data_IF_382196066276
#
_entry.id   IF_382196066276
#
_cell.length_a   1.000
_cell.length_b   1.000
_cell.length_c   1.000
_cell.angle_alpha   90.00
_cell.angle_beta   90.00
_cell.angle_gamma   90.00
#
_symmetry.space_group_name_H-M   'P 1'
#
loop_
_entity.id
_entity.type
_entity.pdbx_description
1 polymer ?
#
# COMPACT_ATOMS: atom_id res chain seq x y z
N UNK A 1 -22.69 -18.88 6.07
CA UNK A 1 -21.41 -17.90 6.10
C UNK A 1 -21.29 -16.60 6.83
N UNK A 2 -20.97 -16.94 8.02
CA UNK A 2 -21.40 -15.80 9.54
C UNK A 2 -20.39 -14.42 8.57
N UNK A 3 -21.40 -13.54 8.26
CA UNK A 3 -20.08 -12.13 8.35
C UNK A 3 -19.33 -12.41 9.53
N UNK A 4 -17.73 -11.85 9.29
CA UNK A 4 -17.20 -11.42 10.66
C UNK A 4 -17.94 -10.38 11.50
N UNK A 5 -18.11 -10.32 12.75
CA UNK A 5 -19.12 -9.29 13.03
C UNK A 5 -18.16 -8.03 13.07
N UNK A 6 -18.49 -6.81 12.65
CA UNK A 6 -18.07 -5.81 12.64
C UNK A 6 -17.29 -5.18 13.80
N UNK A 7 -16.64 -5.50 14.89
CA UNK A 7 -16.23 -5.60 15.88
C UNK A 7 -14.96 -6.06 15.60
N UNK A 8 -14.73 -7.52 14.70
CA UNK A 8 -13.47 -8.08 14.35
C UNK A 8 -12.96 -7.37 13.29
N UNK A 9 -13.13 -6.62 12.40
CA UNK A 9 -13.14 -5.65 11.10
C UNK A 9 -12.26 -4.60 12.16
N UNK A 10 -12.52 -3.82 12.83
CA UNK A 10 -12.29 -2.70 13.95
C UNK A 10 -11.18 -2.81 14.66
N UNK A 11 -10.74 -4.31 15.10
CA UNK A 11 -9.71 -5.19 15.58
C UNK A 11 -8.53 -4.91 14.75
N UNK A 12 -8.79 -4.82 13.81
CA UNK A 12 -7.63 -4.71 12.59
C UNK A 12 -7.11 -3.56 11.91
N UNK A 13 -7.78 -2.96 12.88
CA UNK A 13 -7.25 -1.41 12.71
C UNK A 13 -5.98 -0.90 13.57
N UNK A 14 -6.04 -1.29 14.90
CA UNK A 14 -5.35 -1.69 16.21
C UNK A 14 -4.00 -1.47 15.36
N UNK A 15 -3.51 -2.75 14.70
CA UNK A 15 -1.90 -2.43 13.90
C UNK A 15 -1.56 -1.33 13.26
N UNK A 16 -2.09 -1.07 12.65
CA UNK A 16 -2.34 -0.24 11.66
C UNK A 16 -2.11 1.21 12.35
N UNK A 17 -3.01 1.61 13.21
CA UNK A 17 -2.95 2.78 14.25
C UNK A 17 -1.49 2.48 15.11
N UNK A 18 -0.94 1.32 15.65
CA UNK A 18 0.45 1.62 16.24
C UNK A 18 1.17 1.67 15.36
N UNK A 19 1.39 1.06 14.28
CA UNK A 19 1.97 1.60 13.23
C UNK A 19 2.30 2.81 12.67
N UNK A 20 0.81 3.38 12.56
CA UNK A 20 0.80 5.18 12.29
C UNK A 20 1.97 5.79 13.18
N UNK A 21 1.64 5.57 14.83
CA UNK A 21 2.23 6.09 15.94
C UNK A 21 3.35 5.95 16.01
N UNK A 22 3.72 4.97 15.84
CA UNK A 22 5.64 4.61 15.73
C UNK A 22 6.13 5.02 14.73
N UNK A 23 5.86 5.31 13.17
CA UNK A 23 5.48 6.25 11.70
C UNK A 23 6.04 7.40 12.66
N UNK A 24 5.17 7.93 13.06
CA UNK A 24 5.28 9.34 13.41
C UNK A 24 6.25 9.66 14.41
N UNK A 25 6.53 8.34 15.52
CA UNK A 25 7.32 9.58 16.50
C UNK A 25 9.28 8.65 15.13
N UNK A 26 9.16 7.81 14.63
CA UNK A 26 10.15 7.78 13.42
C UNK A 26 10.57 9.28 12.82
N UNK A 27 9.27 10.02 11.74
CA UNK A 27 9.72 10.83 11.61
C UNK A 27 10.22 11.84 12.32
N UNK A 28 9.93 12.22 13.76
CA UNK A 28 10.35 13.11 14.83
C UNK A 28 12.21 12.85 14.75
N UNK A 29 12.10 11.38 15.01
CA UNK A 29 13.64 11.25 14.74
C UNK A 29 14.55 11.47 13.58
N UNK A 30 14.14 11.37 12.44
CA UNK A 30 14.51 11.49 11.44
C UNK A 30 14.49 13.46 10.40
N UNK A 31 14.01 13.61 11.43
CA UNK A 31 13.44 15.59 11.89
C UNK A 31 14.85 15.97 12.41
N UNK A 32 15.42 15.18 13.21
CA UNK A 32 16.14 15.50 14.48
C UNK A 32 15.41 16.11 15.51
N UNK A 33 14.34 15.93 16.02
CA UNK A 33 13.17 16.57 16.87
C UNK A 33 12.93 15.29 17.92
N UNK A 34 12.94 16.50 19.02
CA UNK A 34 12.54 15.53 20.35
C UNK A 34 11.26 14.23 19.79
N UNK A 35 11.95 13.09 20.17
CA UNK A 35 10.89 11.96 20.05
C UNK A 35 10.10 11.23 21.41
N UNK A 36 9.35 11.10 21.72
CA UNK A 36 9.09 10.17 23.05
C UNK A 36 9.55 8.64 23.19
N UNK A 37 9.80 8.04 22.21
CA UNK A 37 10.45 6.88 22.49
C UNK A 37 11.62 7.15 21.53
N UNK A 38 12.96 6.49 22.00
CA UNK A 38 14.11 6.56 21.05
C UNK A 38 14.82 5.13 21.16
N UNK A 39 14.25 4.66 19.83
CA UNK A 39 15.03 3.34 19.83
C UNK A 39 15.81 3.11 18.42
N UNK A 40 17.23 2.80 17.96
CA UNK A 40 17.53 3.03 16.62
C UNK A 40 17.32 2.15 15.40
N UNK A 41 16.22 1.39 15.22
CA UNK A 41 15.41 1.50 14.35
C UNK A 41 14.53 1.47 14.08
N UNK A 42 13.60 2.94 14.10
CA UNK A 42 12.34 3.48 14.05
C UNK A 42 13.14 4.70 12.76
N UNK A 43 14.31 4.93 13.05
CA UNK A 43 14.80 6.20 11.65
C UNK A 43 14.44 4.79 10.47
N UNK A 44 14.89 3.69 10.67
CA UNK A 44 15.32 2.65 9.73
C UNK A 44 14.13 2.07 9.25
N UNK A 45 13.08 2.02 9.47
CA UNK A 45 11.74 0.99 9.22
C UNK A 45 10.77 2.24 9.12
N UNK A 46 10.86 3.59 8.92
CA UNK A 46 9.89 5.14 9.28
C UNK A 46 8.90 4.54 7.73
N UNK A 47 9.59 4.28 6.77
CA UNK A 47 9.19 4.22 5.54
C UNK A 47 8.03 2.96 5.34
N UNK A 48 9.10 1.65 5.29
CA UNK A 48 8.28 0.60 5.13
C UNK A 48 6.98 0.45 6.28
N UNK A 49 7.20 1.05 7.29
CA UNK A 49 6.59 1.06 8.53
C UNK A 49 4.93 1.73 8.13
N UNK A 50 5.29 2.95 7.75
CA UNK A 50 4.18 4.03 7.17
C UNK A 50 3.26 3.48 6.00
N UNK A 51 4.36 2.57 5.21
CA UNK A 51 3.63 2.79 3.43
C UNK A 51 3.11 1.31 4.03
N UNK A 52 3.86 0.00 4.24
CA UNK A 52 3.20 -1.45 3.84
C UNK A 52 2.23 -1.78 5.26
N UNK A 53 2.88 -1.52 6.30
CA UNK A 53 2.30 -1.50 7.45
C UNK A 53 1.16 -0.37 8.21
N UNK A 54 1.28 0.67 7.76
CA UNK A 54 -0.14 1.93 8.16
C UNK A 54 -0.86 1.33 6.92
N UNK A 55 -0.39 2.04 5.92
CA UNK A 55 -1.42 2.36 5.03
C UNK A 55 -2.05 1.01 3.99
N UNK A 56 -0.83 0.91 3.59
CA UNK A 56 -1.41 -0.76 2.97
C UNK A 56 -2.51 -1.82 3.99
N UNK A 57 -2.07 -1.63 5.20
CA UNK A 57 -3.08 -2.40 6.36
C UNK A 57 -4.49 -1.73 5.82
N UNK A 58 -4.56 -0.53 6.00
CA UNK A 58 -5.93 0.51 6.03
C UNK A 58 -6.19 -0.26 3.97
N UNK A 59 -5.83 0.01 2.97
CA UNK A 59 -6.35 -0.14 1.58
C UNK A 59 -6.40 -1.79 1.90
N UNK A 60 -5.68 -2.98 1.98
CA UNK A 60 -6.17 -4.16 2.16
C UNK A 60 -7.51 -4.19 2.65
N UNK A 61 -7.38 -3.80 4.31
CA UNK A 61 -8.73 -4.12 4.80
C UNK A 61 -9.77 -3.17 4.14
N UNK A 62 -9.97 -2.35 3.58
CA UNK A 62 -10.92 -1.71 2.74
C UNK A 62 -11.72 -2.84 1.48
N UNK A 63 -10.11 -2.90 0.73
CA UNK A 63 -10.54 -3.81 -0.09
C UNK A 63 -11.22 -5.05 0.09
N UNK A 64 -10.28 -5.78 1.12
CA UNK A 64 -11.18 -6.60 1.36
C UNK A 64 -12.53 -6.74 2.04
N UNK A 65 -13.03 -5.66 2.56
CA UNK A 65 -14.58 -5.73 3.13
C UNK A 65 -15.27 -5.72 1.34
N UNK A 66 -14.74 -4.68 0.40
CA UNK A 66 -15.56 -4.51 -0.68
C UNK A 66 -15.71 -6.15 -1.72
N UNK A 67 -14.55 -7.02 -1.53
CA UNK A 67 -14.34 -8.68 -1.78
C UNK A 67 -15.11 -9.49 -1.26
N UNK A 68 -14.98 -9.11 -0.01
CA UNK A 68 -16.43 -9.82 0.76
C UNK A 68 -16.49 -11.49 0.49
N UNK A 69 -15.09 -11.43 0.58
CA UNK A 69 -13.98 -13.19 1.17
C UNK A 69 -13.54 -13.19 2.84
N UNK A 70 -13.46 -13.98 3.03
CA UNK A 70 -12.85 -14.09 4.72
C UNK A 70 -11.37 -14.09 4.35
N UNK A 71 -10.92 -14.84 2.86
CA UNK A 71 -9.47 -14.92 2.31
C UNK A 71 -8.89 -14.02 2.17
N UNK A 72 -9.77 -13.14 2.00
CA UNK A 72 -8.81 -11.40 1.95
C UNK A 72 -8.69 -10.64 2.69
N UNK A 73 -8.78 -10.90 3.73
CA UNK A 73 -8.22 -10.65 5.47
C UNK A 73 -6.78 -11.10 5.72
N UNK A 74 -6.48 -11.83 5.07
CA UNK A 74 -5.52 -12.66 5.45
C UNK A 74 -4.09 -11.29 4.82
N UNK A 75 -4.59 -10.45 3.42
CA UNK A 75 -3.70 -9.53 3.36
C UNK A 75 -3.90 -7.94 4.60
N UNK A 76 -5.04 -7.72 5.19
CA UNK A 76 -4.68 -6.69 5.92
C UNK A 76 -3.66 -7.25 7.34
N UNK A 77 -3.87 -8.77 7.59
CA UNK A 77 -3.51 -8.84 9.23
C UNK A 77 -1.80 -9.22 8.45
N UNK A 78 -1.51 -9.84 7.61
CA UNK A 78 -0.09 -10.23 7.66
C UNK A 78 0.35 -8.35 7.55
N UNK A 79 0.02 -7.64 6.68
CA UNK A 79 0.79 -5.96 6.59
C UNK A 79 0.46 -5.76 7.96
N UNK A 80 -0.57 -5.61 8.73
CA UNK A 80 -1.05 -5.12 9.96
C UNK A 80 0.28 -5.80 11.14
N UNK A 81 0.08 -7.16 11.30
CA UNK A 81 1.39 -8.01 11.79
C UNK A 81 2.51 -7.52 11.52
N UNK A 82 2.87 -8.07 10.34
CA UNK A 82 4.31 -7.34 9.97
C UNK A 82 5.16 -6.20 9.84
N UNK A 83 4.30 -5.45 10.02
CA UNK A 83 4.28 -3.68 10.26
C UNK A 83 4.81 -3.98 11.95
N UNK A 84 4.02 -4.03 12.42
CA UNK A 84 4.30 -4.05 14.14
C UNK A 84 5.51 -5.18 14.65
N UNK A 85 5.87 -6.03 14.07
CA UNK A 85 6.67 -7.20 14.14
C UNK A 85 8.15 -6.15 13.99
N UNK A 86 8.37 -4.92 13.09
CA UNK A 86 9.39 -4.32 12.63
C UNK A 86 10.07 -3.10 13.48
N UNK A 87 8.88 -3.05 14.24
CA UNK A 87 9.23 -2.59 15.94
C UNK A 87 9.62 -4.11 17.22
N UNK A 88 9.52 -4.90 17.44
CA UNK A 88 9.42 -6.29 17.96
C UNK A 88 11.20 -6.10 17.52
N UNK A 89 12.35 -6.83 18.55
CA UNK A 89 13.23 -7.25 18.98
C UNK A 89 13.63 -7.92 17.93
N UNK A 90 12.74 -9.44 17.45
CA UNK A 90 12.81 -10.02 16.34
C UNK A 90 13.75 -9.84 15.06
N UNK A 91 14.48 -10.56 14.56
CA UNK A 91 15.23 -10.36 13.36
C UNK A 91 14.46 -9.95 12.48
N UNK A 92 14.91 -8.82 11.65
CA UNK A 92 14.34 -8.21 10.83
C UNK A 92 13.95 -8.85 9.53
N UNK A 93 14.33 -10.28 9.02
CA UNK A 93 14.26 -10.89 8.06
C UNK A 93 12.67 -11.28 8.25
N UNK A 94 12.32 -11.95 9.37
CA UNK A 94 11.10 -12.39 9.34
C UNK A 94 10.05 -11.32 9.18
N UNK A 95 10.13 -10.41 9.71
CA UNK A 95 9.18 -9.13 9.68
C UNK A 95 9.31 -8.53 8.19
N UNK A 96 10.03 -8.23 7.57
CA UNK A 96 10.58 -8.31 6.28
C UNK A 96 9.67 -9.40 5.22
N UNK A 97 9.74 -10.46 5.18
CA UNK A 97 9.33 -11.50 4.93
C UNK A 97 7.72 -12.01 4.93
N UNK A 98 7.12 -11.16 6.39
CA UNK A 98 5.61 -11.01 6.51
C UNK A 98 4.87 -9.98 5.56
N UNK A 99 5.63 -9.33 5.70
CA UNK A 99 5.11 -7.86 4.91
C UNK A 99 5.11 -7.98 3.36
N UNK A 100 6.17 -8.65 3.16
CA UNK A 100 6.02 -9.29 1.77
C UNK A 100 4.80 -10.71 1.10
N UNK A 101 5.07 -11.38 2.07
CA UNK A 101 3.43 -12.23 2.45
C UNK A 101 2.28 -10.94 2.27
N UNK A 102 2.12 -10.13 3.05
CA UNK A 102 1.10 -9.21 2.85
C UNK A 102 0.89 -8.50 1.53
N UNK A 103 1.89 -8.37 1.16
CA UNK A 103 2.05 -7.14 -0.31
C UNK A 103 1.74 -8.17 -1.18
N UNK A 104 2.26 -9.57 -1.32
CA UNK A 104 1.59 -10.13 -2.48
C UNK A 104 0.24 -11.18 -2.29
N UNK A 105 -0.23 -10.89 -0.84
CA UNK A 105 -1.97 -11.01 -0.59
C UNK A 105 -3.02 -9.88 -1.06
N UNK A 106 -2.32 -9.03 -0.80
CA UNK A 106 -2.98 -7.49 -1.67
C UNK A 106 -3.12 -7.66 -2.61
N UNK A 107 -1.94 -7.98 -3.93
CA UNK A 107 -1.87 -7.98 -5.21
C UNK A 107 -3.19 -9.23 -5.52
N UNK A 108 -2.89 -10.01 -5.14
CA UNK A 108 -3.43 -11.31 -5.05
C UNK A 108 -5.41 -10.91 -5.12
N UNK A 109 -5.40 -10.14 -4.10
CA UNK A 109 -6.92 -9.32 -3.99
C UNK A 109 -7.19 -8.15 -4.94
N UNK A 110 -6.43 -7.43 -5.34
CA UNK A 110 -6.58 -6.81 -6.94
C UNK A 110 -6.76 -7.51 -7.97
N UNK A 111 -5.97 -8.61 -8.16
CA UNK A 111 -6.44 -9.77 -9.45
C UNK A 111 -7.85 -10.40 -8.95
N UNK A 112 -8.38 -10.63 -7.66
CA UNK A 112 -9.60 -10.65 -7.53
C UNK A 112 -10.66 -10.40 -7.87
N UNK A 113 -10.47 -8.69 -7.50
CA UNK A 113 -11.15 -7.73 -7.85
C UNK A 113 -11.45 -7.60 -9.28
N UNK A 114 -10.30 -7.70 -10.36
CA UNK A 114 -10.30 -7.40 -11.74
C UNK A 114 -10.74 -8.34 -11.90
N UNK A 115 -10.56 -9.90 -12.02
CA UNK A 115 -11.53 -10.79 -12.27
C UNK A 115 -12.91 -10.75 -12.02
N UNK A 116 -13.43 -10.44 -11.11
CA UNK A 116 -15.01 -9.76 -10.48
C UNK A 116 -15.29 -8.70 -11.34
N UNK A 117 -14.91 -7.78 -11.68
CA UNK A 117 -15.24 -6.63 -12.74
C UNK A 117 -13.87 -5.78 -12.49
N UNK A 118 -13.47 -6.19 -13.92
CA UNK A 118 -12.57 -5.21 -14.77
C UNK A 118 -12.88 -3.56 -14.44
N UNK A 119 -12.02 -2.78 -14.29
CA UNK A 119 -12.19 -1.11 -13.93
C UNK A 119 -10.99 -0.52 -14.67
N UNK A 120 -11.06 0.84 -14.95
CA UNK A 120 -9.78 1.14 -14.71
C UNK A 120 -9.15 1.72 -13.41
N UNK A 121 -10.16 2.23 -12.64
CA UNK A 121 -9.04 2.39 -11.06
C UNK A 121 -8.69 1.13 -10.64
N UNK A 122 -9.66 -0.50 -11.05
CA UNK A 122 -8.93 -1.12 -9.74
C UNK A 122 -7.43 -1.51 -11.11
N UNK A 123 -7.46 -1.66 -12.48
CA UNK A 123 -6.06 -1.05 -12.81
C UNK A 123 -4.94 -0.84 -12.73
N UNK A 124 -5.02 0.46 -12.16
CA UNK A 124 -4.14 2.11 -11.93
C UNK A 124 -3.73 1.21 -10.04
N UNK A 125 -4.53 0.59 -9.60
CA UNK A 125 -4.14 0.14 -7.62
C UNK A 125 -3.54 -0.94 -8.03
N UNK A 126 -4.28 -2.00 -8.93
CA UNK A 126 -3.12 -3.20 -8.89
C UNK A 126 -1.65 -2.89 -9.35
N UNK A 127 -0.97 -1.51 -10.44
CA UNK A 127 -0.27 -1.71 -10.68
C UNK A 127 0.34 -1.07 -9.59
N UNK A 128 0.02 0.01 -9.09
CA UNK A 128 -0.22 0.54 -7.27
C UNK A 128 0.56 -1.04 -6.59
N UNK A 129 -0.02 -2.06 -6.14
CA UNK A 129 -0.40 -2.53 -5.72
C UNK A 129 1.33 -4.26 -5.79
N UNK A 130 1.62 -3.91 -7.24
CA UNK A 130 2.47 -4.11 -8.14
C UNK A 130 3.55 -3.63 -7.28
N UNK A 131 3.95 -2.35 -6.99
CA UNK A 131 5.05 -1.44 -6.75
C UNK A 131 5.12 -1.78 -5.51
N UNK A 132 4.28 -1.94 -4.17
CA UNK A 132 4.48 -2.54 -3.12
C UNK A 132 4.59 -3.60 -2.90
N UNK A 133 4.28 -4.89 -3.87
CA UNK A 133 4.92 -6.15 -3.85
C UNK A 133 6.47 -5.66 -4.16
N UNK A 134 7.04 -5.34 -5.11
CA UNK A 134 8.33 -4.89 -5.52
C UNK A 134 9.31 -4.07 -4.49
N UNK A 135 8.56 -2.96 -3.74
CA UNK A 135 9.17 -2.89 -2.47
C UNK A 135 9.74 -3.53 -1.60
N UNK A 136 8.76 -4.39 -1.15
CA UNK A 136 8.80 -5.34 -0.38
C UNK A 136 9.67 -6.30 -0.45
N UNK A 137 9.95 -7.03 -1.60
CA UNK A 137 10.48 -8.31 -2.29
C UNK A 137 12.01 -7.60 -2.20
N UNK A 138 12.35 -6.16 -2.86
CA UNK A 138 13.84 -5.70 -2.57
C UNK A 138 13.51 -5.30 -1.67
N UNK A 139 13.59 -5.36 -0.32
CA UNK A 139 13.71 -4.47 1.12
C UNK A 139 14.30 -6.15 1.96
N UNK A 140 13.15 -7.29 1.08
CA UNK A 140 13.68 -8.94 1.94
C UNK A 140 15.33 -8.72 1.28
N UNK A 141 15.56 -8.86 -0.18
CA UNK A 141 17.06 -8.76 -0.86
C UNK A 141 17.96 -8.04 -0.48
N UNK A 142 17.68 -7.28 0.64
CA UNK A 142 18.36 -6.16 1.05
C UNK A 142 18.90 -5.38 0.33
N UNK A 143 18.06 -4.50 -0.27
CA UNK A 143 18.21 -3.13 -0.92
C UNK A 143 18.09 -2.31 0.23
N UNK A 144 18.36 -1.15 0.76
CA UNK A 144 18.56 -0.01 1.52
C UNK A 144 17.01 1.18 1.34
N UNK A 145 16.98 0.79 2.47
CA UNK A 145 15.17 2.19 2.42
C UNK A 145 14.97 3.14 1.54
N UNK A 146 16.60 3.86 1.46
CA UNK A 146 16.35 5.19 0.67
C UNK A 146 16.18 5.03 -0.88
N UNK A 147 16.28 3.32 -1.35
CA UNK A 147 16.31 3.23 -2.66
C UNK A 147 14.85 2.66 -2.84
N UNK A 148 14.15 2.15 -1.72
CA UNK A 148 13.03 1.43 -2.10
C UNK A 148 11.86 3.09 -2.33
N UNK A 149 12.27 4.14 -1.78
CA UNK A 149 11.31 5.40 -1.68
C UNK A 149 10.18 5.44 -3.10
N UNK A 150 10.92 5.70 -4.37
CA UNK A 150 10.56 5.40 -5.64
C UNK A 150 8.80 4.21 -5.84
N UNK A 151 9.67 2.90 -5.18
CA UNK A 151 8.32 2.01 -5.04
C UNK A 151 7.33 2.13 -4.08
N UNK A 152 7.74 2.37 -2.44
CA UNK A 152 6.55 2.67 -1.90
C UNK A 152 5.79 3.94 -2.11
N UNK A 153 6.43 4.91 -2.99
CA UNK A 153 5.77 6.55 -2.90
C UNK A 153 4.50 5.86 -4.55
N UNK A 154 5.01 5.19 -5.48
CA UNK A 154 4.46 4.83 -6.46
C UNK A 154 2.88 3.64 -5.90
N UNK A 155 3.61 2.93 -4.98
CA UNK A 155 2.35 2.59 -4.46
C UNK A 155 1.11 3.30 -3.89
N UNK A 156 1.91 4.42 -3.37
CA UNK A 156 0.90 4.85 -2.29
C UNK A 156 0.39 6.25 -3.74
N UNK A 157 0.57 6.53 -4.75
CA UNK A 157 0.57 7.65 -5.33
C UNK A 157 -0.83 6.92 -6.55
N UNK A 158 -0.28 5.58 -7.19
CA UNK A 158 -1.41 4.72 -8.02
C UNK A 158 -2.66 4.51 -7.21
N UNK A 159 -2.35 3.81 -5.60
CA UNK A 159 -3.65 3.71 -5.22
C UNK A 159 -4.90 4.83 -4.72
N UNK A 160 -3.78 6.17 -4.42
CA UNK A 160 -4.88 6.83 -4.14
C UNK A 160 -5.74 7.53 -5.78
N UNK A 161 -4.60 7.66 -6.18
CA UNK A 161 -5.14 8.12 -8.15
C UNK A 161 -6.03 7.08 -8.73
N UNK A 162 -6.55 5.94 -7.81
CA UNK A 162 -7.52 4.71 -8.98
C UNK A 162 -8.32 5.45 -7.44
N UNK A 163 -8.25 5.11 -6.48
CA UNK A 163 -9.31 5.75 -5.45
C UNK A 163 -10.19 7.04 -5.75
N UNK A 164 -9.46 8.35 -6.36
CA UNK A 164 -10.01 9.46 -6.92
C UNK A 164 -11.06 9.04 -8.52
N UNK A 165 -10.40 8.10 -9.42
CA UNK A 165 -10.87 8.06 -10.31
C UNK A 165 -12.11 6.95 -10.23
N UNK A 166 -12.18 6.22 -8.65
CA UNK A 166 -13.58 5.18 -8.52
C UNK A 166 -14.60 6.52 -8.04
N UNK A 167 -13.79 7.48 -7.20
CA UNK A 167 -14.79 8.07 -6.33
C UNK A 167 -15.15 9.44 -7.39
N UNK A 168 -14.93 9.89 -8.64
CA UNK A 168 -15.18 10.60 -9.46
C UNK A 168 -16.22 9.85 -10.51
N UNK A 169 -16.07 8.84 -10.76
CA UNK A 169 -16.45 7.90 -11.25
C UNK A 169 -18.33 7.60 -10.95
N UNK A 170 -18.09 7.72 -9.30
CA UNK A 170 -19.45 7.55 -8.66
C UNK A 170 -20.35 8.24 -8.59
N UNK A 171 -20.05 10.19 -8.39
CA UNK A 171 -20.00 10.97 -8.30
C UNK A 171 -20.77 11.45 -9.55
N UNK A 172 -20.46 11.21 -10.86
CA UNK A 172 -20.91 11.40 -12.20
C UNK A 172 -21.98 10.34 -12.69
N UNK A 173 -22.26 9.52 -11.83
CA UNK A 173 -23.63 8.53 -11.71
C UNK A 173 -24.35 8.91 -10.99
N UNK A 174 -24.63 9.89 -9.61
CA UNK A 174 -25.33 10.17 -8.96
C UNK A 174 -25.94 11.90 -9.09
N UNK A 175 -24.81 12.36 -10.09
CA UNK A 175 -25.09 14.08 -10.70
C UNK A 175 -25.86 13.45 -11.73
N UNK A 176 -26.86 14.21 -12.19
CA UNK A 176 -27.23 14.17 -13.70
C UNK A 176 -26.87 15.13 -14.36
N UNK A 177 -25.84 14.34 -15.87
CA UNK A 177 -25.30 15.26 -16.75
C UNK A 177 -24.05 14.35 -17.53
N UNK A 178 -24.23 13.46 -17.95
CA UNK A 178 -23.13 12.54 -18.91
C UNK A 178 -22.85 13.66 -20.15
N UNK A 179 -21.97 14.42 -19.88
CA UNK A 179 -20.99 15.11 -21.68
C UNK A 179 -20.45 13.98 -21.47
N UNK A 180 -20.94 13.05 -22.82
CA UNK A 180 -19.63 12.02 -23.36
C UNK A 180 -17.93 12.38 -23.85
N UNK A 181 -17.70 13.30 -22.80
CA UNK A 181 -16.03 13.97 -23.30
C UNK A 181 -15.21 11.83 -23.03
N UNK A 182 -14.62 11.30 -24.00
CA UNK A 182 -13.72 11.38 -24.04
C UNK A 182 -13.23 10.33 -23.32
N UNK A 183 -13.59 9.40 -22.80
CA UNK A 183 -13.72 8.20 -21.31
C UNK A 183 -12.12 7.94 -22.02
N UNK A 184 -11.38 7.43 -23.36
CA UNK A 184 -10.40 6.68 -23.72
C UNK A 184 -9.20 7.47 -23.62
N UNK A 185 -9.18 8.56 -23.51
CA UNK A 185 -8.31 9.32 -23.69
C UNK A 185 -7.61 9.74 -22.22
N UNK A 186 -8.76 9.85 -21.14
CA UNK A 186 -8.31 9.39 -19.82
C UNK A 186 -7.61 8.30 -19.04
N UNK A 187 -8.39 7.41 -19.68
CA UNK A 187 -7.95 5.89 -19.74
C UNK A 187 -5.96 5.55 -20.19
N UNK A 188 -6.04 5.90 -20.96
CA UNK A 188 -4.69 5.94 -21.89
C UNK A 188 -4.17 6.64 -21.08
N UNK A 189 -4.17 7.55 -20.81
CA UNK A 189 -3.17 8.81 -20.13
C UNK A 189 -2.78 8.45 -18.55
N UNK A 190 -4.18 8.05 -17.89
CA UNK A 190 -3.74 7.17 -16.48
C UNK A 190 -2.56 6.32 -16.36
N UNK A 191 -3.01 4.97 -17.57
CA UNK A 191 -2.12 3.66 -17.74
C UNK A 191 -0.60 4.51 -17.97
N UNK A 192 -0.60 5.23 -19.28
CA UNK A 192 0.77 5.78 -19.55
C UNK A 192 1.71 6.35 -18.38
N UNK A 193 0.98 7.00 -17.68
CA UNK A 193 1.53 7.74 -16.70
C UNK A 193 2.05 6.63 -15.60
N UNK A 194 0.72 5.85 -15.36
CA UNK A 194 1.31 4.26 -14.54
C UNK A 194 2.94 3.34 -14.62
N UNK A 195 2.46 3.37 -15.93
CA UNK A 195 3.44 2.77 -16.55
C UNK A 195 5.22 3.34 -16.78
N UNK A 196 5.06 4.63 -16.79
CA UNK A 196 6.16 5.67 -17.19
C UNK A 196 7.21 5.86 -15.69
N UNK A 197 5.77 6.02 -14.66
CA UNK A 197 6.25 6.07 -13.21
C UNK A 197 6.76 4.29 -12.88
N UNK A 198 6.49 3.20 -13.11
CA UNK A 198 6.97 2.11 -13.12
C UNK A 198 8.57 2.05 -13.50
N UNK A 199 8.43 2.40 -14.50
CA UNK A 199 10.02 2.48 -15.24
C UNK A 199 10.77 3.26 -14.82
N UNK A 200 10.36 4.51 -14.39
CA UNK A 200 11.31 5.56 -13.74
C UNK A 200 11.79 5.18 -12.09
N UNK A 201 10.81 4.17 -11.75
CA UNK A 201 11.25 3.73 -9.95
C UNK A 201 11.83 2.60 -10.45
N UNK A 202 12.45 1.64 -11.70
CA UNK A 202 13.16 0.30 -11.75
C UNK A 202 14.31 1.25 -12.51
N UNK A 203 14.56 2.35 -13.06
CA UNK A 203 15.70 3.54 -13.42
C UNK A 203 15.80 3.62 -12.26
N UNK A 204 15.56 4.45 -11.28
CA UNK A 204 16.54 4.48 -10.03
C UNK A 204 17.34 3.55 -9.45
N UNK A 205 16.98 2.49 -9.46
CA UNK A 205 17.96 1.40 -9.63
C UNK A 205 19.24 1.40 -9.47
N UNK A 206 19.00 1.31 -11.13
CA UNK A 206 20.23 1.68 -11.89
C UNK A 206 20.94 2.72 -11.86
N UNK A 207 20.41 3.96 -11.97
CA UNK A 207 21.51 5.35 -11.59
C UNK A 207 21.77 5.62 -10.70
N UNK A 208 23.85 5.45 -10.27
CA UNK A 208 24.39 5.74 -9.26
C UNK A 208 23.83 6.93 -8.77
N UNK A 209 23.47 7.04 -7.54
CA UNK A 209 23.57 8.20 -6.79
C UNK A 209 24.95 9.19 -6.64
N UNK A 210 24.64 10.05 -7.68
CA UNK A 210 26.06 10.70 -7.73
C UNK A 210 25.86 11.66 -6.45
#
# INVERSE_FOLDING_TARGET
MQNPRPAARTLLLLPAGLALLAGLNGALLLLGLPAPLRFDRFEHVHGPLMVLGFVGTLIALERAVALRSRLAYTAPVLLGFGGLLLLSPLPSGVSRGILLAGAVALGALYLALWRRQPSLPIAVESAGAALGVGAAALWVGGVAVPFLAPWLVGFLVLTVLGERIELGAVGRRLGAGAARDGVGRGEALALTYALAYAVSAALALVIPAT
#
